data_IF_772347863106
#
_entry.id   IF_772347863106
#
_cell.length_a   1.000
_cell.length_b   1.000
_cell.length_c   1.000
_cell.angle_alpha   90.00
_cell.angle_beta   90.00
_cell.angle_gamma   90.00
#
_symmetry.space_group_name_H-M   'P 1'
#
loop_
_entity.id
_entity.type
_entity.pdbx_description
1 polymer ?
#
# COMPACT_ATOMS: atom_id res chain seq x y z
N UNK A 1 2.21 -9.85 -20.37
CA UNK A 1 3.39 -8.60 -19.58
C UNK A 1 2.36 -7.51 -19.15
N UNK A 2 1.20 -7.30 -19.25
CA UNK A 2 0.19 -6.23 -18.93
C UNK A 2 0.10 -6.95 -17.51
N UNK A 3 -0.75 -8.05 -17.69
CA UNK A 3 -1.49 -9.30 -16.57
C UNK A 3 -0.57 -8.79 -15.18
N UNK A 4 0.75 -9.32 -15.40
CA UNK A 4 2.25 -9.60 -14.99
C UNK A 4 2.72 -8.85 -14.17
N UNK A 5 2.69 -7.34 -14.89
CA UNK A 5 2.99 -6.07 -14.29
C UNK A 5 1.78 -5.84 -13.22
N UNK A 6 0.79 -5.70 -13.67
CA UNK A 6 -1.05 -5.08 -12.52
C UNK A 6 -0.66 -6.24 -11.74
N UNK A 7 -0.62 -7.70 -11.96
CA UNK A 7 -1.07 -8.43 -10.29
C UNK A 7 0.30 -8.48 -9.74
N UNK A 8 1.62 -7.72 -10.12
CA UNK A 8 2.90 -7.42 -9.39
C UNK A 8 2.52 -6.37 -8.64
N UNK A 9 3.46 -5.52 -9.01
CA UNK A 9 3.96 -4.11 -8.79
C UNK A 9 3.09 -2.75 -8.87
N UNK A 10 2.32 -2.89 -10.06
CA UNK A 10 1.07 -1.96 -10.27
C UNK A 10 0.48 -2.19 -8.72
N UNK A 11 -0.15 -3.41 -8.04
CA UNK A 11 -0.93 -3.46 -6.82
C UNK A 11 -0.09 -3.48 -5.81
N UNK A 12 1.46 -4.04 -5.65
CA UNK A 12 2.11 -4.32 -4.72
C UNK A 12 2.12 -2.10 -3.95
N UNK A 13 2.89 -1.76 -5.11
CA UNK A 13 3.35 0.08 -4.58
C UNK A 13 2.48 0.31 -3.79
N UNK A 14 1.03 1.12 -4.69
CA UNK A 14 -0.10 1.61 -4.11
C UNK A 14 -0.79 0.58 -2.69
N UNK A 15 -1.18 -0.80 -2.83
CA UNK A 15 -2.08 -1.58 -1.56
C UNK A 15 -0.40 -1.18 -0.59
N UNK A 16 1.11 -1.47 -0.78
CA UNK A 16 2.17 -1.49 0.53
C UNK A 16 2.37 0.27 0.80
N UNK A 17 1.78 1.25 0.32
CA UNK A 17 1.75 2.56 0.58
C UNK A 17 0.97 3.17 1.23
N UNK A 18 -0.55 2.44 1.18
CA UNK A 18 -1.36 2.75 1.84
C UNK A 18 -1.58 3.45 3.50
N UNK A 19 -0.71 2.96 4.67
CA UNK A 19 -0.75 2.95 6.00
C UNK A 19 0.34 4.54 5.72
N UNK A 20 1.28 4.69 4.66
CA UNK A 20 2.14 5.76 4.86
C UNK A 20 1.33 7.07 4.72
N UNK A 21 0.09 6.60 3.63
CA UNK A 21 -0.62 7.59 3.17
C UNK A 21 -1.49 8.00 4.29
N UNK A 22 -2.51 7.14 4.46
CA UNK A 22 -3.21 7.17 5.34
C UNK A 22 -3.61 7.15 6.47
N UNK A 23 -2.09 6.49 7.57
CA UNK A 23 -2.31 6.26 8.51
C UNK A 23 -2.21 7.22 9.53
N UNK A 24 -2.25 8.48 9.05
CA UNK A 24 -2.15 9.89 9.80
C UNK A 24 -3.83 10.73 9.51
N UNK A 25 -5.15 10.61 10.24
CA UNK A 25 -6.32 11.20 9.74
C UNK A 25 -6.09 12.32 9.45
N UNK A 26 -5.40 13.03 10.33
CA UNK A 26 -5.28 14.68 10.15
C UNK A 26 -4.78 15.25 8.51
N UNK A 27 -3.96 14.18 8.42
CA UNK A 27 -2.96 14.17 6.80
C UNK A 27 -3.77 14.18 5.83
N UNK A 28 -4.55 12.99 6.24
CA UNK A 28 -5.93 11.83 5.13
C UNK A 28 -6.87 10.84 5.36
N UNK A 29 -8.33 11.46 5.33
CA UNK A 29 -8.99 10.25 5.09
C UNK A 29 -9.88 10.56 4.20
N UNK A 30 -10.48 9.30 3.75
CA UNK A 30 -11.17 9.32 2.78
C UNK A 30 -12.23 9.53 2.54
N UNK A 31 -12.77 10.67 3.36
CA UNK A 31 -13.71 11.89 3.35
C UNK A 31 -13.65 12.63 4.74
N UNK A 32 -14.04 13.89 4.56
CA UNK A 32 -14.58 15.02 5.18
C UNK A 32 -15.66 14.91 5.57
N UNK A 33 -16.42 15.35 7.05
CA UNK A 33 -17.51 16.14 7.50
C UNK A 33 -17.78 17.31 7.32
N UNK A 34 -19.10 17.48 7.17
CA UNK A 34 -19.61 18.85 7.41
C UNK A 34 -19.12 19.28 8.71
N UNK A 35 -18.03 20.04 9.15
CA UNK A 35 -17.80 20.86 10.31
C UNK A 35 -18.76 21.55 10.87
N UNK A 36 -18.09 22.39 12.06
CA UNK A 36 -19.12 23.40 12.38
C UNK A 36 -19.29 24.48 12.04
N UNK A 37 -18.14 24.60 10.68
CA UNK A 37 -17.78 25.68 9.73
C UNK A 37 -17.78 25.88 8.78
N UNK A 38 -18.41 24.23 7.94
CA UNK A 38 -18.38 23.72 6.67
C UNK A 38 -16.95 23.09 6.61
N UNK A 39 -16.82 22.72 5.90
CA UNK A 39 -16.19 21.24 5.29
C UNK A 39 -14.84 21.59 4.90
N UNK A 40 -14.33 23.30 4.54
CA UNK A 40 -12.89 23.84 4.35
C UNK A 40 -12.60 24.62 5.72
N UNK A 41 -12.15 23.66 6.81
CA UNK A 41 -11.40 24.39 7.54
C UNK A 41 -9.68 23.43 8.18
N UNK A 42 -9.39 24.05 8.85
CA UNK A 42 -7.97 23.50 9.33
C UNK A 42 -8.05 22.47 10.10
N UNK A 43 -6.86 21.59 9.47
CA UNK A 43 -6.99 20.39 10.23
C UNK A 43 -6.80 19.52 11.52
N UNK A 44 -6.66 20.77 12.36
CA UNK A 44 -6.78 20.84 13.95
C UNK A 44 -8.21 21.07 14.19
N UNK A 45 -9.20 21.35 13.09
CA UNK A 45 -10.81 21.57 13.63
C UNK A 45 -11.13 19.46 13.47
N UNK A 46 -11.21 19.00 14.26
CA UNK A 46 -11.79 17.51 15.03
C UNK A 46 -13.21 17.54 13.81
N UNK A 47 -13.98 18.77 13.65
CA UNK A 47 -15.69 18.49 13.50
C UNK A 47 -15.67 17.96 11.97
N UNK A 48 -14.71 18.57 11.26
CA UNK A 48 -14.28 18.40 9.80
C UNK A 48 -13.85 16.79 9.49
N UNK A 49 -12.70 16.09 10.28
CA UNK A 49 -12.32 14.99 10.18
C UNK A 49 -13.50 13.99 11.03
N UNK A 50 -13.09 12.45 9.82
CA UNK A 50 -14.11 11.68 9.88
C UNK A 50 -14.06 10.91 11.77
N UNK A 51 -15.72 10.29 12.13
CA UNK A 51 -15.52 10.54 13.28
C UNK A 51 -14.86 9.59 14.57
N UNK A 52 -14.73 9.46 15.44
CA UNK A 52 -13.48 8.24 15.90
C UNK A 52 -13.58 6.88 15.67
N UNK A 53 -14.91 6.59 15.36
CA UNK A 53 -14.97 4.95 15.14
C UNK A 53 -14.73 4.79 13.44
N UNK A 54 -15.25 6.01 12.54
CA UNK A 54 -14.62 5.72 11.41
C UNK A 54 -12.90 6.53 10.51
N UNK A 55 -12.57 7.15 12.00
CA UNK A 55 -11.22 7.26 11.96
C UNK A 55 -10.13 6.00 12.07
N UNK A 56 -10.80 5.63 13.35
CA UNK A 56 -10.29 4.03 13.90
C UNK A 56 -10.58 2.92 12.61
N UNK A 57 -11.31 3.03 11.97
CA UNK A 57 -11.42 1.33 11.06
C UNK A 57 -10.86 1.77 10.18
N UNK A 58 -10.25 3.30 9.75
CA UNK A 58 -9.31 3.32 8.29
C UNK A 58 -8.04 3.58 8.85
N UNK A 59 -7.58 3.83 10.10
CA UNK A 59 -6.10 2.88 10.32
C UNK A 59 -6.03 1.57 10.21
N UNK A 60 -6.71 1.09 10.81
CA UNK A 60 -7.26 -0.79 11.11
C UNK A 60 -6.92 -1.14 9.57
N UNK A 61 -7.76 -0.47 9.18
CA UNK A 61 -7.65 -0.85 7.30
C UNK A 61 -6.67 -1.08 6.47
N UNK A 62 -5.99 0.67 6.51
CA UNK A 62 -4.59 0.70 5.96
C UNK A 62 -3.45 0.41 6.66
N UNK A 63 -3.16 -0.16 7.99
CA UNK A 63 -2.64 -0.68 8.46
C UNK A 63 -2.46 -2.23 7.89
N UNK A 64 -3.59 -3.23 8.17
CA UNK A 64 -3.90 -4.33 7.86
C UNK A 64 -4.08 -5.23 5.93
N UNK A 65 -3.95 -4.09 5.57
CA UNK A 65 -3.77 -3.90 3.64
C UNK A 65 -2.54 -3.95 3.60
N UNK A 66 -1.66 -2.85 4.08
CA UNK A 66 -0.58 -2.76 3.73
C UNK A 66 0.81 -3.43 4.15
N UNK A 67 0.27 -4.14 5.41
CA UNK A 67 1.16 -4.76 6.23
C UNK A 67 1.13 -6.37 6.68
N UNK A 68 -0.11 -6.88 5.65
CA UNK A 68 -0.36 -7.89 5.28
C UNK A 68 0.54 -8.82 4.46
N UNK A 69 0.99 -10.08 4.06
CA UNK A 69 2.05 -10.19 3.59
C UNK A 69 2.51 -11.62 3.16
N UNK A 70 1.94 -12.02 2.06
CA UNK A 70 2.07 -13.96 1.21
C UNK A 70 2.30 -13.44 -0.10
N UNK A 71 3.37 -14.27 -0.04
CA UNK A 71 3.07 -14.52 -2.06
C UNK A 71 4.11 -13.59 -2.78
N UNK A 72 4.90 -13.65 -2.23
CA UNK A 72 6.41 -12.79 -3.17
C UNK A 72 7.20 -13.26 -3.96
N UNK A 73 7.31 -12.46 -4.91
CA UNK A 73 7.94 -13.15 -6.11
C UNK A 73 9.40 -13.30 -5.93
N UNK A 74 10.24 -12.74 -5.16
CA UNK A 74 11.97 -13.46 -4.60
C UNK A 74 11.33 -14.38 -3.78
N UNK A 75 10.96 -15.06 -2.72
CA UNK A 75 10.75 -15.64 -1.97
C UNK A 75 10.08 -16.97 -2.43
N UNK A 76 8.97 -17.07 -3.01
CA UNK A 76 8.42 -18.08 -4.25
C UNK A 76 8.01 -18.77 -3.00
N UNK A 77 6.89 -18.70 -2.52
CA UNK A 77 6.59 -19.04 -1.12
C UNK A 77 5.91 -20.74 -1.61
N UNK A 78 4.69 -19.99 -2.35
CA UNK A 78 4.36 -21.23 -3.05
C UNK A 78 4.84 -22.21 -4.29
N UNK A 79 6.41 -21.89 -4.81
CA UNK A 79 7.11 -22.58 -5.92
C UNK A 79 6.48 -22.44 -7.19
N UNK A 80 5.25 -21.93 -7.40
CA UNK A 80 4.84 -21.94 -8.92
C UNK A 80 5.13 -20.58 -9.54
N UNK A 81 6.22 -19.85 -9.03
CA UNK A 81 6.69 -18.52 -10.13
C UNK A 81 8.01 -18.96 -11.01
N UNK A 82 8.26 -18.70 -11.95
CA UNK A 82 9.30 -19.49 -13.34
C UNK A 82 10.25 -18.77 -12.76
N UNK A 83 11.59 -19.85 -12.22
CA UNK A 83 12.80 -19.10 -12.27
C UNK A 83 13.54 -18.08 -12.65
N UNK A 84 13.20 -18.12 -14.20
CA UNK A 84 13.85 -16.91 -15.12
C UNK A 84 13.49 -15.91 -14.53
N UNK A 85 12.14 -15.28 -14.29
CA UNK A 85 11.96 -14.14 -14.08
C UNK A 85 12.35 -13.65 -12.54
N UNK A 86 12.63 -14.64 -11.60
CA UNK A 86 13.11 -14.31 -10.54
C UNK A 86 14.84 -14.26 -10.38
N UNK A 87 15.26 -14.76 -11.38
CA UNK A 87 16.85 -14.60 -11.85
C UNK A 87 16.82 -13.27 -12.71
N UNK A 88 16.07 -12.69 -13.54
CA UNK A 88 16.08 -11.65 -14.19
C UNK A 88 15.24 -10.58 -13.43
N UNK A 89 14.54 -10.52 -12.29
CA UNK A 89 15.20 -9.78 -11.33
C UNK A 89 15.74 -9.50 -10.71
N UNK A 90 16.51 -10.01 -10.16
CA UNK A 90 17.60 -10.27 -8.76
C UNK A 90 18.89 -9.77 -10.10
N UNK A 91 18.97 -9.79 -11.23
CA UNK A 91 19.67 -9.13 -12.34
C UNK A 91 19.71 -7.48 -12.31
N UNK A 92 18.44 -7.78 -11.99
CA UNK A 92 17.99 -5.99 -11.66
C UNK A 92 18.01 -5.32 -10.37
N UNK A 93 18.49 -5.91 -9.61
CA UNK A 93 18.73 -5.52 -7.87
C UNK A 93 18.54 -3.87 -7.40
N UNK A 94 20.11 -4.00 -8.21
CA UNK A 94 20.26 -2.72 -8.00
C UNK A 94 19.73 -1.24 -8.95
N UNK A 95 19.07 -1.35 -9.72
CA UNK A 95 18.12 -0.82 -10.37
C UNK A 95 17.21 -0.24 -9.50
N UNK A 96 16.77 -1.51 -8.77
CA UNK A 96 15.50 -0.97 -8.29
C UNK A 96 15.98 -0.83 -6.93
N UNK A 97 16.75 -0.46 -6.26
CA UNK A 97 17.64 0.10 -4.82
C UNK A 97 17.57 0.98 -5.02
N UNK A 98 18.48 1.51 -6.50
CA UNK A 98 18.34 2.98 -6.45
C UNK A 98 17.66 3.96 -6.60
N UNK A 99 15.67 3.44 -6.88
CA UNK A 99 14.74 3.81 -6.58
C UNK A 99 13.97 4.29 -5.41
N UNK A 100 14.51 3.32 -4.17
CA UNK A 100 14.13 3.42 -3.08
C UNK A 100 13.44 1.42 -2.91
N UNK A 101 13.56 0.93 -4.23
CA UNK A 101 12.75 -0.56 -4.55
C UNK A 101 13.43 -1.49 -3.66
N UNK A 102 12.87 -1.96 -2.60
CA UNK A 102 13.01 -3.68 -2.40
C UNK A 102 12.10 -4.74 -3.33
N UNK A 103 13.42 -5.26 -4.16
CA UNK A 103 12.41 -6.31 -5.15
C UNK A 103 12.00 -7.69 -4.05
N UNK A 104 12.37 -8.27 -2.83
CA UNK A 104 12.09 -8.72 -2.33
C UNK A 104 10.59 -8.47 -1.42
N UNK A 105 10.40 -7.34 -1.39
CA UNK A 105 8.47 -7.18 -1.20
C UNK A 105 7.90 -7.33 -2.41
N UNK A 106 8.49 -6.93 -3.06
CA UNK A 106 7.22 -7.37 -4.44
C UNK A 106 6.85 -8.62 -4.53
N UNK A 107 5.34 -8.27 -4.39
CA UNK A 107 3.89 -9.79 -4.56
C UNK A 107 3.75 -9.90 -6.01
N UNK A 108 3.54 -11.57 -5.81
CA UNK A 108 3.62 -12.31 -7.17
C UNK A 108 1.85 -12.81 -7.62
N UNK A 109 1.27 -11.83 -6.60
CA UNK A 109 -0.50 -12.16 -6.92
C UNK A 109 -0.96 -10.84 -6.17
N UNK A 110 -2.63 -10.48 -6.24
CA UNK A 110 -3.55 -9.92 -5.49
C UNK A 110 -4.26 -10.71 -4.93
N UNK A 111 -3.60 -10.49 -3.30
CA UNK A 111 -4.27 -11.37 -1.89
C UNK A 111 -4.08 -10.87 -0.95
N UNK A 112 -3.42 -9.84 -0.70
CA UNK A 112 -3.36 -8.35 0.34
C UNK A 112 -1.81 -7.84 -0.38
#
# INVERSE_FOLDING_TARGET
RYIIMHATLMHDWPNAKQYEGGGEIAYMSLGLRYGNNGPFAPETDESIAPSPLIASEQLFISYMLSHGGYGFVIKNESRDINPDFIRLLRQRADKFAALGLDINKIQSRINI
#
